data_IF_345767021687
#
_entry.id   IF_345767021687
#
_cell.length_a   1.000
_cell.length_b   1.000
_cell.length_c   1.000
_cell.angle_alpha   90.00
_cell.angle_beta   90.00
_cell.angle_gamma   90.00
#
_symmetry.space_group_name_H-M   'P 1'
#
loop_
_entity.id
_entity.type
_entity.pdbx_description
1 polymer ?
#
# COMPACT_ATOMS: atom_id res chain seq x y z
N UNK A 1 14.84 24.42 15.93
CA UNK A 1 14.59 23.19 17.18
C UNK A 1 13.16 23.20 17.81
N UNK A 2 12.38 23.88 17.12
CA UNK A 2 10.74 23.68 17.60
C UNK A 2 10.03 24.09 15.58
N UNK A 3 9.40 22.86 15.70
CA UNK A 3 8.31 22.93 14.62
C UNK A 3 7.61 21.67 14.14
N UNK A 4 7.58 20.76 15.18
CA UNK A 4 6.77 19.50 14.66
C UNK A 4 5.74 19.70 15.93
N UNK A 5 5.07 20.52 16.15
CA UNK A 5 3.69 20.71 17.09
C UNK A 5 2.82 19.59 17.18
N UNK A 6 2.67 18.52 17.87
CA UNK A 6 1.51 17.42 17.78
C UNK A 6 0.41 18.09 18.25
N UNK A 7 -0.32 19.23 17.66
CA UNK A 7 -1.45 19.30 17.46
C UNK A 7 -2.51 19.14 16.35
N UNK A 8 -3.48 18.32 15.98
CA UNK A 8 -4.21 18.26 14.65
C UNK A 8 -3.72 17.05 13.40
N UNK A 9 -3.53 16.05 14.27
CA UNK A 9 -3.56 15.07 13.23
C UNK A 9 -4.69 14.58 13.35
N UNK A 10 -6.20 15.03 12.89
CA UNK A 10 -7.50 14.50 12.13
C UNK A 10 -7.24 13.36 11.36
N UNK A 11 -6.96 11.92 12.19
CA UNK A 11 -7.36 10.54 11.99
C UNK A 11 -8.22 10.04 11.86
N UNK A 12 -9.57 11.16 12.02
CA UNK A 12 -11.21 10.52 12.24
C UNK A 12 -11.13 9.68 11.30
N UNK A 13 -10.60 8.84 10.65
CA UNK A 13 -11.13 7.43 9.78
C UNK A 13 -10.32 6.74 9.09
N UNK A 14 -9.64 5.98 9.99
CA UNK A 14 -9.69 4.42 8.87
C UNK A 14 -10.25 3.16 9.83
N UNK A 15 -11.68 3.36 9.30
CA UNK A 15 -12.40 2.05 9.76
C UNK A 15 -11.48 0.21 9.16
N UNK A 16 -10.89 -0.09 10.44
CA UNK A 16 -10.77 -1.74 9.73
C UNK A 16 -12.19 -2.18 10.30
N UNK A 17 -12.22 -2.34 8.42
CA UNK A 17 -13.49 -3.54 8.08
C UNK A 17 -12.60 -4.88 8.98
N UNK A 18 -13.21 -5.24 9.93
CA UNK A 18 -12.31 -6.68 10.03
C UNK A 18 -13.68 -7.44 9.55
N UNK A 19 -12.92 -8.39 8.13
CA UNK A 19 -14.63 -9.03 7.22
C UNK A 19 -14.63 -10.44 8.02
N UNK A 20 -15.71 -10.42 7.83
CA UNK A 20 -16.94 -11.87 8.46
C UNK A 20 -15.90 -12.95 7.71
N UNK A 21 -15.80 -14.47 8.67
CA UNK A 21 -14.87 -15.50 8.89
C UNK A 21 -14.94 -16.65 7.70
N UNK A 22 -16.43 -16.58 7.14
CA UNK A 22 -17.06 -17.80 6.14
C UNK A 22 -16.71 -17.47 4.94
N UNK A 23 -16.68 -16.16 4.26
CA UNK A 23 -16.81 -16.37 2.74
C UNK A 23 -15.87 -15.37 2.31
N UNK A 24 -15.53 -14.42 3.43
CA UNK A 24 -14.71 -13.52 2.92
C UNK A 24 -13.01 -13.67 2.48
N UNK A 25 -12.61 -15.16 3.06
CA UNK A 25 -11.19 -15.42 3.11
C UNK A 25 -10.61 -15.20 1.37
N UNK A 26 -11.24 -15.69 0.73
CA UNK A 26 -10.61 -15.73 -0.89
C UNK A 26 -10.62 -14.55 -1.50
N UNK A 27 -11.31 -13.25 -1.31
CA UNK A 27 -11.21 -12.26 -1.78
C UNK A 27 -9.98 -11.47 -0.63
N UNK A 28 -9.90 -11.62 0.72
CA UNK A 28 -9.13 -11.37 1.31
C UNK A 28 -7.44 -11.65 1.28
N UNK A 29 -7.69 -12.88 0.83
CA UNK A 29 -6.27 -13.18 0.97
C UNK A 29 -5.61 -13.39 -0.77
N UNK A 30 -6.82 -13.26 -1.87
CA UNK A 30 -6.12 -12.56 -2.74
C UNK A 30 -5.54 -10.84 -2.91
N UNK A 31 -6.31 -10.33 -2.08
CA UNK A 31 -5.97 -8.64 -1.57
C UNK A 31 -4.68 -9.02 -0.75
N UNK A 32 -3.97 -9.23 -0.27
CA UNK A 32 -3.00 -9.61 0.60
C UNK A 32 -2.14 -10.24 0.05
N UNK A 33 -2.39 -11.12 -1.03
CA UNK A 33 -1.06 -11.82 -1.92
C UNK A 33 -0.82 -10.40 -3.08
N UNK A 34 -2.04 -9.43 -3.72
CA UNK A 34 -1.96 -8.28 -4.53
C UNK A 34 -0.60 -7.23 -3.40
N UNK A 35 -1.22 -7.38 -1.96
CA UNK A 35 -0.58 -6.33 -1.07
C UNK A 35 0.89 -6.49 -0.98
N UNK A 36 1.60 -8.40 -0.70
CA UNK A 36 2.54 -8.58 -0.33
C UNK A 36 3.49 -8.42 -1.83
N UNK A 37 2.84 -8.33 -3.18
CA UNK A 37 3.38 -8.58 -4.36
C UNK A 37 3.74 -7.26 -4.47
N UNK A 38 3.41 -5.77 -4.46
CA UNK A 38 3.33 -4.44 -4.36
C UNK A 38 4.22 -3.99 -3.32
N UNK A 39 4.55 -4.79 -1.92
CA UNK A 39 5.78 -4.08 -1.21
C UNK A 39 6.99 -4.84 -1.25
N UNK A 40 6.57 -6.22 -2.17
CA UNK A 40 8.29 -6.59 -2.56
C UNK A 40 8.94 -5.91 -3.79
N UNK A 41 7.77 -5.79 -4.77
CA UNK A 41 8.12 -4.90 -6.10
C UNK A 41 8.79 -3.62 -5.62
N UNK A 42 8.07 -2.85 -4.68
CA UNK A 42 8.78 -1.73 -3.86
C UNK A 42 9.80 -1.72 -3.11
N UNK A 43 10.34 -3.14 -2.18
CA UNK A 43 11.35 -2.76 -1.75
C UNK A 43 12.80 -3.71 -2.79
N UNK A 44 12.13 -4.05 -3.62
CA UNK A 44 13.13 -4.86 -4.71
C UNK A 44 14.05 -3.12 -5.12
N UNK A 45 12.63 -2.48 -5.94
CA UNK A 45 13.40 -1.19 -6.68
C UNK A 45 13.65 -0.17 -5.53
N UNK A 46 13.46 -0.21 -4.35
CA UNK A 46 14.31 0.85 -3.61
C UNK A 46 15.90 0.16 -3.15
N UNK A 47 16.14 -1.30 -3.32
CA UNK A 47 17.09 -1.77 -3.18
C UNK A 47 18.01 -1.35 -4.34
N UNK A 48 17.41 -1.88 -5.85
CA UNK A 48 17.94 -1.89 -6.88
C UNK A 48 18.37 0.02 -7.85
N UNK A 49 17.67 0.55 -7.13
CA UNK A 49 17.71 1.71 -7.81
C UNK A 49 17.45 2.75 -6.99
N UNK A 50 17.28 2.86 -5.50
CA UNK A 50 17.40 3.73 -4.43
C UNK A 50 15.79 4.54 -4.37
N UNK A 51 15.64 5.22 -3.55
CA UNK A 51 14.23 5.82 -3.47
C UNK A 51 14.23 6.80 -4.27
N UNK A 52 15.26 7.49 -4.97
CA UNK A 52 14.88 8.67 -5.75
C UNK A 52 14.51 8.48 -7.66
N UNK A 53 14.59 7.12 -7.88
CA UNK A 53 14.30 6.55 -8.75
C UNK A 53 12.73 5.53 -8.49
N UNK A 54 12.28 5.31 -7.49
CA UNK A 54 11.26 4.55 -7.08
C UNK A 54 10.31 5.51 -7.24
N UNK A 55 9.32 5.20 -8.60
CA UNK A 55 8.01 5.48 -8.80
C UNK A 55 7.06 4.37 -9.08
N UNK A 56 5.67 5.40 -8.60
CA UNK A 56 4.63 4.33 -8.05
C UNK A 56 4.13 3.41 -9.69
N UNK A 57 3.94 4.22 -10.45
CA UNK A 57 4.22 3.23 -12.03
C UNK A 57 5.04 2.43 -11.98
N UNK A 58 6.50 2.68 -11.70
CA UNK A 58 7.29 1.22 -11.88
C UNK A 58 7.22 0.17 -10.71
N UNK A 59 6.78 0.47 -9.47
CA UNK A 59 6.25 -0.82 -8.51
C UNK A 59 4.72 -1.06 -8.83
N UNK A 60 3.80 -0.37 -9.51
CA UNK A 60 2.58 -1.00 -10.57
C UNK A 60 2.82 -1.93 -11.68
N UNK A 61 4.02 -1.37 -12.26
CA UNK A 61 4.56 -2.07 -13.94
C UNK A 61 5.15 -3.92 -13.05
N UNK A 62 6.16 -3.78 -12.12
CA UNK A 62 7.03 -4.57 -11.29
C UNK A 62 6.00 -5.56 -10.58
N UNK A 63 5.07 -5.10 -10.05
CA UNK A 63 3.92 -5.89 -9.56
C UNK A 63 2.85 -6.38 -10.25
N UNK A 64 2.96 -6.31 -11.79
CA UNK A 64 2.05 -6.43 -12.95
C UNK A 64 0.32 -5.98 -12.27
N UNK A 65 -0.09 -5.06 -11.95
CA UNK A 65 -1.27 -4.00 -11.73
C UNK A 65 -0.83 -2.68 -12.01
N UNK A 66 -2.45 -2.66 -12.70
CA UNK A 66 -2.54 -1.21 -12.60
C UNK A 66 -2.31 -0.09 -11.65
N UNK A 67 -1.98 1.43 -12.04
CA UNK A 67 -1.84 2.23 -10.80
C UNK A 67 -3.47 2.79 -10.39
N UNK A 68 -4.30 2.38 -10.79
CA UNK A 68 -5.54 2.16 -10.30
C UNK A 68 -6.03 1.43 -9.16
N UNK A 69 -5.28 0.25 -8.98
CA UNK A 69 -5.00 -0.66 -8.41
C UNK A 69 -4.25 -0.58 -7.01
N UNK A 70 -3.01 -0.34 -7.60
CA UNK A 70 -2.30 0.55 -6.66
C UNK A 70 -2.66 1.35 -5.52
N UNK A 71 -3.60 2.86 -6.10
CA UNK A 71 -4.22 3.61 -5.25
C UNK A 71 -5.12 2.92 -4.87
N UNK A 72 -5.98 1.45 -5.30
CA UNK A 72 -6.92 1.34 -4.30
C UNK A 72 -6.52 0.44 -2.90
N UNK A 73 -5.25 -0.03 -2.95
CA UNK A 73 -4.47 -0.99 -1.70
C UNK A 73 -3.51 0.58 -0.88
N UNK A 74 -3.42 1.13 -1.38
CA UNK A 74 -2.57 2.41 -0.98
C UNK A 74 -3.26 3.87 -0.33
N UNK A 75 -4.23 4.32 -0.89
CA UNK A 75 -5.13 5.29 -0.86
C UNK A 75 -5.58 5.68 0.52
N UNK A 76 -4.80 4.93 1.68
CA UNK A 76 -5.18 5.33 3.13
C UNK A 76 -4.32 6.63 3.48
#
# INVERSE_FOLDING_TARGET
>A
MSQWDITGCTLERMTATKPSPATEDRRQRKARQTRDALATAACDLLLERGSAATTVEAIAERADVTRRTFSRHFAG
#
